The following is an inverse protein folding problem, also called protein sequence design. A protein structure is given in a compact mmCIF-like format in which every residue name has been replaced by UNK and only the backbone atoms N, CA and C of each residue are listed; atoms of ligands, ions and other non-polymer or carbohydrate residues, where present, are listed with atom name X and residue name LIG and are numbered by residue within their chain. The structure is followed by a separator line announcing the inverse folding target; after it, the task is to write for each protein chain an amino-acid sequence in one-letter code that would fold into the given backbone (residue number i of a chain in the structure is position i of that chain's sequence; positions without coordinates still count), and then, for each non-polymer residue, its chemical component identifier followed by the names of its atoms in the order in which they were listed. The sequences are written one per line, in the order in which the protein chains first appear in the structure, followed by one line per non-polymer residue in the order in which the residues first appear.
data_IF_548334443674
#
_entry.id   IF_548334443674
#
_cell.length_a   1.000
_cell.length_b   1.000
_cell.length_c   1.000
_cell.angle_alpha   90.00
_cell.angle_beta   90.00
_cell.angle_gamma   90.00
#
_symmetry.space_group_name_H-M   'P 1'
#
loop_
_entity.id
_entity.type
_entity.pdbx_description
1 polymer ?
#
# COMPACT_ATOMS: atom_id res chain seq x y z
N UNK A 1 -11.29 -2.39 -0.49
CA UNK A 1 -10.84 -1.32 -0.20
C UNK A 1 -9.57 -0.54 -0.40
N UNK A 2 -8.62 -1.08 0.11
CA UNK A 2 -7.11 -0.88 0.60
C UNK A 2 -6.42 -2.20 0.34
N UNK A 3 -4.89 -2.09 -0.07
CA UNK A 3 -4.57 -3.09 0.03
C UNK A 3 -3.34 -2.16 0.79
N UNK A 4 -2.16 -3.48 2.08
CA UNK A 4 -1.41 -3.68 2.57
C UNK A 4 -0.27 -4.46 2.79
N UNK A 5 0.44 -3.81 2.06
CA UNK A 5 1.77 -4.49 1.95
C UNK A 5 3.15 -4.79 2.45
N UNK A 6 3.54 -5.87 3.01
CA UNK A 6 4.67 -6.19 3.48
C UNK A 6 5.83 -6.45 2.15
N UNK A 7 6.80 -5.25 2.50
CA UNK A 7 8.02 -5.90 1.27
C UNK A 7 8.80 -6.91 2.17
N UNK A 8 9.26 -6.92 3.18
CA UNK A 8 10.07 -7.81 3.74
C UNK A 8 10.07 -9.22 3.01
N UNK A 9 10.86 -10.10 2.61
CA UNK A 9 11.21 -11.32 2.38
C UNK A 9 11.66 -12.31 3.01
N UNK A 10 12.16 -11.64 4.58
CA UNK A 10 12.29 -12.47 5.98
C UNK A 10 13.25 -13.57 5.62
N UNK A 11 13.71 -13.28 4.56
CA UNK A 11 15.50 -13.38 4.43
C UNK A 11 15.34 -15.14 3.08
N UNK A 12 13.84 -14.65 2.75
CA UNK A 12 14.19 -15.90 1.39
C UNK A 12 14.29 -15.34 0.13
N UNK A 13 15.32 -15.99 -0.63
CA UNK A 13 15.79 -15.24 -1.85
C UNK A 13 14.43 -15.44 -3.07
N UNK A 14 13.68 -15.77 -2.36
CA UNK A 14 12.33 -15.97 -3.58
C UNK A 14 12.17 -14.03 -3.96
N UNK A 15 12.01 -13.72 -5.42
CA UNK A 15 11.89 -12.38 -6.03
C UNK A 15 10.27 -11.98 -5.75
N UNK A 16 9.68 -10.99 -5.01
CA UNK A 16 8.54 -10.82 -4.62
C UNK A 16 7.39 -10.62 -5.62
N UNK A 17 8.15 -11.02 -7.11
CA UNK A 17 6.95 -11.38 -8.38
C UNK A 17 5.31 -11.03 -8.14
N UNK A 18 4.92 -11.95 -6.92
CA UNK A 18 3.43 -12.32 -6.95
C UNK A 18 3.04 -10.97 -6.22
N UNK A 19 3.95 -10.47 -4.94
CA UNK A 19 3.88 -9.14 -4.41
C UNK A 19 3.54 -7.90 -5.75
N UNK A 20 4.36 -7.89 -6.01
CA UNK A 20 4.77 -6.96 -7.48
C UNK A 20 3.50 -6.98 -8.84
N UNK A 21 3.01 -8.03 -8.71
CA UNK A 21 1.35 -8.25 -9.68
C UNK A 21 0.25 -7.95 -8.95
N UNK A 22 0.50 -8.17 -7.39
CA UNK A 22 -0.96 -7.62 -6.59
C UNK A 22 -1.02 -5.99 -6.77
N UNK A 23 0.39 -5.25 -6.40
CA UNK A 23 0.73 -4.07 -6.44
C UNK A 23 -0.27 -3.47 -7.98
N UNK A 24 0.26 -3.99 -8.81
CA UNK A 24 0.00 -3.73 -10.47
C UNK A 24 -1.47 -3.71 -10.65
N UNK A 25 -1.92 -4.45 -9.77
CA UNK A 25 -3.41 -5.28 -10.08
C UNK A 25 -4.61 -3.66 -8.95
N UNK A 26 -3.57 -3.28 -8.08
CA UNK A 26 -4.52 -2.32 -7.20
C UNK A 26 -4.21 -0.88 -7.83
N UNK A 27 -3.39 -0.70 -8.45
CA UNK A 27 -2.85 0.20 -9.01
C UNK A 27 -3.76 0.26 -10.09
N UNK A 28 -3.95 -0.39 -10.77
CA UNK A 28 -5.40 -0.63 -11.73
C UNK A 28 -6.52 -0.69 -11.35
N UNK A 29 -6.81 -0.68 -10.41
CA UNK A 29 -8.33 -0.89 -9.65
C UNK A 29 -8.23 0.47 -8.62
N UNK A 30 -7.60 1.62 -9.21
CA UNK A 30 -7.58 2.71 -8.31
C UNK A 30 -7.66 2.79 -6.54
N UNK A 31 -6.84 1.53 -5.95
CA UNK A 31 -7.55 0.95 -4.69
C UNK A 31 -6.17 1.87 -3.87
N UNK A 32 -6.10 2.16 -2.77
CA UNK A 32 -4.62 2.64 -2.10
C UNK A 32 -4.12 1.62 -1.59
N UNK A 33 -2.95 1.68 -1.47
CA UNK A 33 -1.95 1.46 -1.37
C UNK A 33 -0.52 1.59 -0.22
N UNK A 34 -1.01 0.68 0.97
CA UNK A 34 -0.04 0.95 2.02
C UNK A 34 1.28 0.43 2.04
N UNK A 35 2.45 0.85 2.18
CA UNK A 35 3.60 -0.29 1.94
C UNK A 35 4.12 -0.39 2.96
N UNK A 36 4.61 -1.26 3.45
CA UNK A 36 5.37 -1.59 4.66
C UNK A 36 7.33 -1.33 4.17
N UNK A 37 7.92 -1.14 4.46
CA UNK A 37 9.39 -1.42 4.09
C UNK A 37 10.48 -0.53 4.41
N UNK A 38 11.98 -1.39 5.08
CA UNK A 38 13.00 -0.55 5.69
C UNK A 38 13.87 -0.69 4.75
N UNK A 39 13.28 -1.16 3.62
CA UNK A 39 14.44 -1.27 2.15
C UNK A 39 14.35 0.45 1.33
N UNK A 40 15.30 0.82 1.33
CA UNK A 40 15.69 2.28 0.51
C UNK A 40 15.33 2.21 -0.97
N UNK A 41 16.01 0.69 -1.78
CA UNK A 41 15.59 0.51 -2.97
C UNK A 41 14.15 0.57 -3.11
N UNK A 42 13.09 -0.14 -2.17
CA UNK A 42 11.71 -0.19 -2.74
C UNK A 42 11.48 1.02 -2.48
N UNK A 43 11.47 1.87 -1.34
CA UNK A 43 11.28 3.33 -1.27
C UNK A 43 11.27 4.22 -2.34
N UNK A 44 12.48 4.20 -3.03
CA UNK A 44 12.92 5.16 -4.19
C UNK A 44 12.29 4.39 -5.49
N UNK A 45 12.41 2.54 -5.93
CA UNK A 45 12.21 2.76 -6.93
C UNK A 45 10.72 2.99 -7.76
N UNK A 46 11.00 3.66 -9.07
CA UNK A 46 9.51 4.41 -9.43
C UNK A 46 8.14 3.65 -9.68
N UNK A 47 7.94 2.39 -9.59
CA UNK A 47 6.79 1.76 -10.03
C UNK A 47 6.08 1.50 -8.31
N UNK A 48 7.03 1.72 -7.41
CA UNK A 48 6.68 1.26 -5.97
C UNK A 48 6.10 2.73 -5.27
N UNK A 49 6.70 3.75 -5.57
CA UNK A 49 6.59 5.15 -5.78
C UNK A 49 5.22 5.56 -5.96
N UNK A 50 5.13 5.10 -7.15
CA UNK A 50 3.82 5.42 -8.06
C UNK A 50 2.48 4.47 -7.29
N UNK A 51 2.80 3.50 -7.15
CA UNK A 51 1.67 2.76 -7.00
C UNK A 51 1.06 3.12 -5.02
N UNK A 52 1.97 3.27 -4.55
CA UNK A 52 1.86 3.80 -3.20
C UNK A 52 1.47 4.57 -2.96
N UNK A 53 0.07 4.92 -2.08
CA UNK A 53 -0.06 5.98 -1.36
C UNK A 53 0.48 6.76 -0.20
N UNK A 54 0.94 5.55 0.38
CA UNK A 54 1.62 5.78 1.71
C UNK A 54 2.90 4.83 1.70
N UNK A 55 3.89 4.82 2.00
CA UNK A 55 4.88 3.87 2.81
C UNK A 55 5.61 4.49 4.26
N UNK A 56 5.63 2.90 5.06
CA UNK A 56 5.53 3.20 6.35
C UNK A 56 7.11 2.40 6.89
N UNK A 57 8.13 2.36 7.45
CA UNK A 57 8.73 1.33 8.39
C UNK A 57 8.05 0.30 9.07
N UNK A 58 7.57 -0.23 9.83
CA UNK A 58 6.74 -0.88 10.49
C UNK A 58 4.82 -0.82 10.38
N UNK A 59 5.03 -2.43 10.93
CA UNK A 59 3.35 -1.81 11.43
C UNK A 59 3.18 -1.05 12.81
N UNK A 60 3.92 -0.47 13.82
CA UNK A 60 3.64 0.03 14.68
C UNK A 60 3.38 1.31 14.22
N UNK A 61 4.01 1.84 13.68
CA UNK A 61 3.93 3.22 12.26
C UNK A 61 2.54 3.67 12.19
N UNK A 62 2.09 2.34 11.31
CA UNK A 62 0.74 1.89 10.67
C UNK A 62 -0.19 2.79 10.95
N UNK A 63 -0.24 1.74 12.38
CA UNK A 63 -1.26 1.75 13.70
C UNK A 63 -1.55 3.40 14.09
N UNK A 64 -0.12 3.44 14.70
CA UNK A 64 -0.44 4.88 15.12
C UNK A 64 -0.73 6.27 14.83
N UNK A 65 -0.40 5.94 13.38
CA UNK A 65 -0.82 6.94 12.31
C UNK A 65 -2.00 6.96 11.71
N UNK A 66 -2.87 5.96 12.33
CA UNK A 66 -4.26 5.43 11.90
C UNK A 66 -5.00 5.49 10.44
N UNK A 67 -3.49 5.26 9.36
CA UNK A 67 -3.63 5.48 7.94
C UNK A 67 -4.62 4.31 7.48
N UNK A 68 -5.25 3.14 8.08
CA UNK A 68 -6.13 2.52 7.72
C UNK A 68 -7.61 3.62 7.77
N UNK A 69 -7.91 3.69 9.16
CA UNK A 69 -8.85 4.67 8.84
C UNK A 69 -8.85 5.82 8.22
N UNK A 70 -8.23 6.17 8.32
CA UNK A 70 -8.38 8.19 7.03
C UNK A 70 -8.85 7.42 5.52
N UNK A 71 -8.31 5.96 5.24
CA UNK A 71 -8.53 5.41 3.55
C UNK A 71 -10.11 5.03 3.92
N UNK A 72 -10.55 4.58 5.15
CA UNK A 72 -11.87 3.84 5.56
C UNK A 72 -12.84 4.67 5.58
N UNK A 73 -13.08 5.96 6.32
CA UNK A 73 -13.89 7.02 6.25
C UNK A 73 -13.55 7.88 4.80
N UNK A 74 -12.41 8.02 3.90
CA UNK A 74 -12.67 8.50 3.17
C UNK A 74 -13.67 7.59 2.03
N UNK A 75 -13.86 6.71 2.27
CA UNK A 75 -14.73 5.44 1.10
C UNK A 75 -15.95 5.46 1.50
N UNK A 76 -16.14 5.60 2.86
CA UNK A 76 -17.46 5.40 3.62
C UNK A 76 -18.25 6.56 3.90
N UNK A 77 -17.96 7.56 3.82
CA UNK A 77 -18.54 8.95 3.40
C UNK A 77 -18.63 9.63 2.09
N UNK A 78 -18.38 8.92 1.21
CA UNK A 78 -18.82 9.44 -0.06
C UNK A 78 -20.02 9.02 -0.40
N UNK A 79 -21.35 10.18 -0.16
CA UNK A 79 -22.67 9.92 -0.80
C UNK A 79 -22.30 10.44 -2.47
N UNK A 80 -22.57 9.41 -3.31
CA UNK A 80 -23.10 10.22 -4.77
C UNK A 80 -24.19 10.25 -4.64
N UNK A 81 -24.83 11.48 -5.09
CA UNK A 81 -25.66 12.26 -6.00
C UNK A 81 -26.36 11.21 -6.86
N UNK A 82 -27.07 10.14 -6.69
CA UNK A 82 -27.54 9.60 -7.83
C UNK A 82 -28.50 10.86 -8.69
N UNK A 83 -28.05 11.15 -9.60
CA UNK A 83 -28.67 12.11 -10.65
C UNK A 83 -30.06 11.00 -11.25
#
# INVERSE_FOLDING_TARGET
DLLVVNMDTFGEVRPLTGTIYELAWAWQQHKPVIIITTEENYKEHPFIKDTASIIVSNLEELIQKKYINYFYKGTVSAKYKND
#
